data_IF_428503282690
#
_entry.id   IF_428503282690
#
_cell.length_a   1.000
_cell.length_b   1.000
_cell.length_c   1.000
_cell.angle_alpha   90.00
_cell.angle_beta   90.00
_cell.angle_gamma   90.00
#
_symmetry.space_group_name_H-M   'P 1'
#
loop_
_entity.id
_entity.type
_entity.pdbx_description
1 polymer ?
#
# COMPACT_ATOMS: atom_id res chain seq x y z
N UNK A 1 -55.67 15.94 17.92
CA UNK A 1 -54.44 15.00 18.35
C UNK A 1 -53.22 15.58 18.02
N UNK A 2 -52.50 17.00 18.52
CA UNK A 2 -52.01 16.46 19.60
C UNK A 2 -50.76 16.16 19.59
N UNK A 3 -49.68 16.33 19.74
CA UNK A 3 -48.19 17.49 20.46
C UNK A 3 -47.34 16.93 20.24
N UNK A 4 -46.79 17.86 19.71
CA UNK A 4 -45.27 18.33 20.03
C UNK A 4 -44.26 16.81 20.55
N UNK A 5 -43.10 17.18 20.24
CA UNK A 5 -42.07 17.93 20.68
C UNK A 5 -40.50 17.32 19.64
N UNK A 6 -39.41 18.71 19.37
CA UNK A 6 -38.55 18.33 20.33
C UNK A 6 -37.05 19.24 19.42
N UNK A 7 -36.97 20.54 19.96
CA UNK A 7 -35.61 21.00 19.79
C UNK A 7 -34.87 20.97 18.33
N UNK A 8 -34.57 22.18 18.39
CA UNK A 8 -34.42 23.80 18.58
C UNK A 8 -32.98 23.92 18.76
N UNK A 9 -32.69 25.25 18.23
CA UNK A 9 -31.67 25.94 18.71
C UNK A 9 -30.28 26.02 18.08
N UNK A 10 -29.35 26.85 17.23
CA UNK A 10 -29.02 28.31 17.48
C UNK A 10 -29.46 29.00 16.25
N UNK A 11 -30.05 29.83 15.78
CA UNK A 11 -30.52 30.83 14.93
C UNK A 11 -29.57 31.97 15.27
N UNK A 12 -28.54 32.05 15.52
CA UNK A 12 -27.91 33.36 15.83
C UNK A 12 -27.70 34.64 14.88
N UNK A 13 -28.57 35.75 15.45
CA UNK A 13 -27.89 37.31 15.46
C UNK A 13 -27.96 37.94 14.03
N UNK A 14 -28.51 38.34 13.60
CA UNK A 14 -28.29 39.64 12.24
C UNK A 14 -29.56 40.69 12.57
N UNK A 15 -29.86 41.05 14.05
CA UNK A 15 -30.61 42.41 14.28
C UNK A 15 -30.05 43.52 13.39
N UNK A 16 -31.02 44.11 12.52
CA UNK A 16 -31.47 45.40 12.31
C UNK A 16 -30.44 46.66 12.76
N UNK A 17 -29.98 47.17 11.94
CA UNK A 17 -30.57 48.81 11.69
C UNK A 17 -30.34 49.09 10.22
N UNK A 18 -31.44 49.40 9.74
CA UNK A 18 -31.38 49.64 8.21
C UNK A 18 -31.30 50.76 7.86
N UNK A 19 -30.93 50.58 6.57
CA UNK A 19 -30.78 51.58 5.35
C UNK A 19 -31.50 51.08 3.92
N UNK A 20 -32.53 51.28 3.45
CA UNK A 20 -32.88 50.98 1.79
C UNK A 20 -31.75 51.93 1.14
N UNK A 21 -31.21 50.89 0.59
CA UNK A 21 -30.21 51.35 -0.64
C UNK A 21 -30.32 49.98 -1.96
N UNK A 22 -31.38 50.33 -2.90
CA UNK A 22 -31.89 49.77 -3.68
C UNK A 22 -30.51 50.23 -4.63
N UNK A 23 -30.16 48.89 -4.99
CA UNK A 23 -29.31 48.60 -6.60
C UNK A 23 -29.65 47.94 -7.20
N UNK A 24 -30.42 48.54 -8.56
CA UNK A 24 -30.91 47.87 -9.79
C UNK A 24 -30.12 47.46 -10.54
N UNK A 25 -30.30 46.95 -11.41
CA UNK A 25 -29.53 45.76 -12.15
C UNK A 25 -28.84 46.95 -13.09
N UNK A 26 -27.48 47.44 -13.51
CA UNK A 26 -26.87 47.89 -14.43
C UNK A 26 -26.91 46.95 -15.88
N UNK A 27 -28.11 46.68 -16.92
CA UNK A 27 -27.89 46.31 -17.75
C UNK A 27 -27.24 46.65 -18.52
N UNK A 28 -25.62 46.04 -18.40
CA UNK A 28 -24.70 46.64 -19.56
C UNK A 28 -25.07 45.30 -20.57
N UNK A 29 -25.87 45.97 -22.13
CA UNK A 29 -25.40 44.62 -22.79
C UNK A 29 -24.38 44.59 -23.65
N UNK A 30 -23.27 43.47 -23.43
CA UNK A 30 -22.33 43.59 -23.91
C UNK A 30 -22.92 42.88 -25.08
N UNK A 31 -22.58 43.47 -26.37
CA UNK A 31 -22.25 43.00 -27.50
C UNK A 31 -21.18 42.26 -27.84
N UNK A 32 -21.91 40.76 -28.16
CA UNK A 32 -21.10 39.47 -28.51
C UNK A 32 -20.54 40.31 -30.36
N UNK A 33 -19.31 41.60 -30.14
CA UNK A 33 -18.89 41.60 -31.39
C UNK A 33 -17.89 40.33 -31.61
N UNK A 34 -18.19 39.86 -32.82
CA UNK A 34 -17.09 38.68 -33.32
C UNK A 34 -15.58 39.51 -34.06
N UNK A 35 -14.96 40.18 -33.36
CA UNK A 35 -13.92 40.85 -33.87
C UNK A 35 -12.98 40.96 -32.69
N UNK A 36 -12.34 40.03 -32.13
CA UNK A 36 -11.30 39.51 -31.31
C UNK A 36 -9.91 40.27 -31.54
N UNK A 37 -10.20 41.76 -30.99
CA UNK A 37 -9.17 42.63 -30.64
C UNK A 37 -8.60 42.67 -29.21
N UNK A 38 -7.93 42.27 -28.74
CA UNK A 38 -7.69 41.99 -27.14
C UNK A 38 -7.99 43.12 -26.33
N UNK A 39 -8.79 43.07 -25.24
CA UNK A 39 -9.13 43.62 -24.28
C UNK A 39 -8.00 43.69 -23.27
N UNK A 40 -7.31 45.11 -23.30
CA UNK A 40 -6.02 44.48 -22.32
C UNK A 40 -6.14 44.26 -21.28
N UNK A 41 -5.33 43.41 -20.84
CA UNK A 41 -5.02 42.62 -19.55
C UNK A 41 -5.29 41.09 -19.14
N UNK A 42 -5.22 40.43 -20.47
CA UNK A 42 -5.79 38.85 -20.41
C UNK A 42 -4.40 38.42 -21.32
N UNK A 43 -3.43 38.14 -19.69
CA UNK A 43 -2.30 37.34 -19.64
C UNK A 43 -2.35 35.72 -20.13
N UNK A 44 -2.50 35.24 -21.37
CA UNK A 44 -2.74 33.52 -21.72
C UNK A 44 -1.98 32.84 -20.40
N UNK A 45 -2.73 31.93 -20.02
CA UNK A 45 -1.81 30.68 -19.21
C UNK A 45 -0.74 30.39 -19.94
N UNK A 46 0.39 30.00 -19.28
CA UNK A 46 1.58 28.93 -19.84
C UNK A 46 0.80 27.25 -19.94
N UNK A 47 1.58 26.32 -20.00
CA UNK A 47 1.19 25.08 -20.23
C UNK A 47 2.00 24.99 -18.48
N UNK A 48 3.33 25.41 -18.14
CA UNK A 48 3.26 24.94 -17.09
C UNK A 48 2.29 25.50 -15.61
N UNK A 49 1.72 26.53 -15.94
CA UNK A 49 0.90 27.53 -15.17
C UNK A 49 -0.69 26.43 -15.19
N UNK A 50 -0.64 26.09 -16.40
CA UNK A 50 -2.15 24.90 -16.45
C UNK A 50 -1.57 23.23 -16.04
N UNK A 51 -0.90 23.13 -15.76
CA UNK A 51 -0.08 22.07 -15.02
C UNK A 51 -0.14 21.28 -15.94
N UNK A 52 -0.30 21.40 -17.19
CA UNK A 52 -0.85 20.40 -18.07
C UNK A 52 0.74 20.30 -19.01
N UNK A 53 1.02 18.69 -19.18
CA UNK A 53 2.66 18.57 -19.97
C UNK A 53 2.66 18.46 -21.33
N UNK A 54 0.93 17.98 -22.43
CA UNK A 54 1.09 18.09 -23.44
C UNK A 54 -0.99 18.13 -23.83
N UNK A 55 -0.73 17.98 -25.34
CA UNK A 55 -2.03 18.66 -25.82
C UNK A 55 -2.36 19.98 -25.65
N UNK A 56 -3.89 19.97 -26.11
CA UNK A 56 -4.75 21.50 -26.13
C UNK A 56 -5.44 21.67 -25.23
N UNK A 57 -4.87 22.90 -24.80
CA UNK A 57 -6.17 23.05 -23.39
C UNK A 57 -6.64 24.81 -23.37
N UNK A 58 -7.79 25.17 -22.65
CA UNK A 58 -7.48 26.97 -23.09
C UNK A 58 -6.87 27.34 -21.91
N UNK A 59 -6.32 28.33 -22.66
CA UNK A 59 -5.90 29.93 -22.20
C UNK A 59 -6.16 30.66 -20.80
N UNK A 60 -7.65 30.51 -20.69
CA UNK A 60 -8.09 30.99 -20.19
C UNK A 60 -8.51 32.72 -20.55
N UNK A 61 -8.44 32.99 -21.57
CA UNK A 61 -8.71 34.29 -22.25
C UNK A 61 -9.35 34.37 -23.54
N UNK A 62 -10.37 33.05 -23.93
CA UNK A 62 -11.13 32.75 -25.09
C UNK A 62 -10.23 32.13 -25.86
N UNK A 63 -8.84 31.56 -25.92
CA UNK A 63 -8.02 31.12 -26.87
C UNK A 63 -7.83 29.63 -26.06
N UNK A 64 -6.24 29.31 -26.68
CA UNK A 64 -6.20 27.78 -26.46
C UNK A 64 -4.43 27.65 -26.33
N UNK A 65 -3.84 27.22 -25.29
CA UNK A 65 -2.64 26.79 -25.41
C UNK A 65 -2.34 25.46 -26.02
N UNK A 66 -0.92 25.46 -27.04
CA UNK A 66 -0.61 23.91 -27.44
C UNK A 66 0.41 22.94 -26.52
N UNK A 67 0.61 22.43 -25.64
CA UNK A 67 1.42 21.88 -25.06
C UNK A 67 2.93 20.57 -25.69
N UNK A 68 2.17 20.42 -26.74
CA UNK A 68 2.81 19.57 -27.33
C UNK A 68 2.68 18.46 -27.41
N UNK A 69 3.27 17.25 -28.28
CA UNK A 69 2.62 15.75 -27.86
C UNK A 69 3.99 15.13 -26.78
N UNK A 70 3.45 14.01 -26.45
CA UNK A 70 4.37 13.29 -25.98
C UNK A 70 5.27 12.36 -26.65
N UNK A 71 6.82 12.08 -26.29
CA UNK A 71 7.91 12.01 -26.55
C UNK A 71 8.04 10.42 -26.50
N UNK A 72 6.93 9.86 -25.84
CA UNK A 72 6.51 8.37 -25.71
C UNK A 72 4.66 8.79 -25.05
N UNK A 73 4.28 7.72 -25.40
CA UNK A 73 3.01 7.07 -24.68
C UNK A 73 1.64 7.95 -25.78
N UNK A 74 0.89 8.21 -24.74
CA UNK A 74 -0.58 9.13 -25.24
C UNK A 74 -0.94 10.25 -24.29
N UNK A 75 -1.08 11.39 -24.92
CA UNK A 75 -1.80 12.29 -23.83
C UNK A 75 -2.81 12.61 -23.76
N UNK A 76 -3.15 11.98 -22.29
CA UNK A 76 -4.47 11.95 -21.72
C UNK A 76 -4.66 12.89 -20.44
N UNK A 77 -5.82 13.75 -20.47
CA UNK A 77 -5.98 14.90 -19.41
C UNK A 77 -4.89 15.66 -19.40
N UNK A 78 -4.39 16.17 -20.32
CA UNK A 78 -3.05 17.09 -20.00
C UNK A 78 -1.72 16.11 -19.68
N UNK A 79 -1.67 14.94 -19.39
CA UNK A 79 -0.29 14.28 -19.17
C UNK A 79 -0.23 12.88 -20.03
N UNK A 80 0.81 12.90 -19.97
CA UNK A 80 1.65 11.59 -20.99
C UNK A 80 1.40 10.28 -19.94
N UNK A 81 0.71 9.79 -20.93
CA UNK A 81 0.55 8.39 -20.17
C UNK A 81 1.58 7.15 -20.65
N UNK A 82 2.09 6.61 -20.43
CA UNK A 82 3.56 5.70 -21.28
C UNK A 82 1.89 4.78 -21.18
N UNK A 83 2.42 3.91 -22.85
CA UNK A 83 1.41 3.12 -23.37
C UNK A 83 1.31 1.81 -22.29
N UNK A 84 0.03 1.23 -22.16
CA UNK A 84 0.57 -0.15 -21.19
C UNK A 84 1.63 -0.89 -22.07
N UNK A 85 2.80 -0.92 -21.02
CA UNK A 85 3.77 -2.02 -21.24
C UNK A 85 3.33 -3.20 -21.85
N UNK A 86 2.84 -4.08 -22.56
CA UNK A 86 2.32 -5.18 -22.48
C UNK A 86 3.17 -5.84 -21.41
N UNK A 87 2.78 -6.61 -20.12
CA UNK A 87 3.14 -7.34 -19.85
C UNK A 87 3.84 -8.52 -20.28
N UNK A 88 4.98 -8.14 -20.95
CA UNK A 88 6.49 -9.44 -20.85
C UNK A 88 5.88 -10.47 -19.99
N UNK A 89 5.33 -11.64 -20.24
CA UNK A 89 5.27 -12.62 -19.57
C UNK A 89 6.91 -12.36 -18.69
N UNK A 90 6.81 -12.69 -16.89
CA UNK A 90 8.01 -13.15 -16.48
C UNK A 90 8.66 -14.51 -17.21
N UNK A 91 9.66 -13.87 -17.74
CA UNK A 91 10.41 -15.18 -18.18
C UNK A 91 10.76 -15.79 -16.83
N UNK A 92 9.84 -16.61 -16.05
CA UNK A 92 10.04 -17.73 -15.32
C UNK A 92 11.78 -18.39 -16.37
N UNK A 93 12.47 -18.66 -15.86
CA UNK A 93 13.89 -19.01 -16.92
C UNK A 93 12.88 -20.42 -17.34
N UNK A 94 12.68 -20.68 -18.59
CA UNK A 94 12.26 -21.31 -18.88
C UNK A 94 13.62 -22.88 -19.10
N UNK A 95 13.28 -23.83 -17.59
CA UNK A 95 14.30 -24.13 -17.47
C UNK A 95 15.60 -25.05 -18.13
N UNK A 96 16.76 -24.56 -18.39
CA UNK A 96 17.79 -25.20 -19.49
C UNK A 96 18.02 -27.23 -18.77
N UNK A 97 18.05 -27.59 -19.90
CA UNK A 97 18.30 -29.06 -19.81
C UNK A 97 19.82 -28.97 -19.67
N UNK A 98 20.15 -29.86 -18.28
CA UNK A 98 20.93 -29.55 -17.04
C UNK A 98 21.95 -30.55 -17.77
N UNK A 99 23.30 -30.04 -17.87
CA UNK A 99 24.43 -31.10 -17.97
C UNK A 99 25.50 -30.80 -17.25
N UNK A 100 25.05 -30.70 -15.81
CA UNK A 100 25.56 -29.44 -14.99
C UNK A 100 27.43 -29.95 -14.86
N UNK A 101 27.67 -28.16 -14.82
CA UNK A 101 28.90 -28.39 -14.14
C UNK A 101 29.32 -26.45 -14.37
N UNK A 102 29.57 -25.32 -14.00
CA UNK A 102 28.76 -25.30 -12.17
C UNK A 102 27.41 -25.63 -12.05
N UNK A 103 26.44 -25.90 -12.65
CA UNK A 103 25.43 -26.12 -13.53
C UNK A 103 24.41 -26.38 -12.39
N UNK A 104 23.86 -26.19 -11.40
CA UNK A 104 23.19 -26.11 -10.10
C UNK A 104 23.27 -24.99 -8.90
N UNK A 105 21.99 -25.08 -7.90
CA UNK A 105 22.04 -24.46 -7.12
C UNK A 105 22.23 -24.63 -5.55
N UNK A 106 22.86 -23.83 -4.45
CA UNK A 106 22.81 -24.44 -3.10
C UNK A 106 21.78 -24.97 -3.05
N UNK A 107 21.61 -26.66 -2.40
CA UNK A 107 20.82 -27.46 -1.73
C UNK A 107 19.99 -28.27 -2.84
N UNK A 108 21.27 -28.19 -4.46
CA UNK A 108 20.94 -29.14 -5.38
C UNK A 108 21.69 -30.14 -5.65
N UNK A 109 21.15 -30.87 -6.20
CA UNK A 109 22.47 -32.74 -6.36
C UNK A 109 22.36 -32.66 -7.95
N UNK A 110 23.64 -32.65 -9.10
CA UNK A 110 23.21 -33.67 -10.30
C UNK A 110 23.07 -34.63 -10.41
N UNK A 111 22.08 -34.82 -10.53
CA UNK A 111 21.68 -36.70 -10.63
C UNK A 111 20.88 -36.84 -12.35
N UNK A 112 21.90 -37.33 -13.49
CA UNK A 112 21.18 -37.54 -14.43
C UNK A 112 21.29 -36.46 -15.75
N UNK A 113 22.43 -35.93 -15.40
CA UNK A 113 22.24 -34.66 -15.52
C UNK A 113 21.20 -33.83 -15.58
N UNK A 114 20.70 -33.68 -14.49
CA UNK A 114 19.43 -33.21 -13.97
C UNK A 114 19.72 -32.67 -12.51
N UNK A 115 19.59 -30.94 -12.41
CA UNK A 115 19.73 -30.54 -10.69
C UNK A 115 18.26 -31.49 -10.21
N UNK A 116 18.46 -31.79 -9.44
CA UNK A 116 17.67 -32.90 -8.15
C UNK A 116 17.54 -31.69 -6.91
N UNK A 117 16.87 -30.91 -6.38
CA UNK A 117 16.44 -30.28 -5.16
C UNK A 117 16.30 -31.51 -4.39
N UNK A 118 17.53 -31.15 -3.35
CA UNK A 118 18.18 -32.30 -2.23
C UNK A 118 17.26 -31.24 -0.88
N UNK A 119 16.12 -32.47 -0.68
CA UNK A 119 15.06 -31.87 0.30
C UNK A 119 15.64 -31.81 1.78
N UNK A 120 16.03 -30.94 2.36
CA UNK A 120 16.10 -30.66 3.99
C UNK A 120 15.49 -32.27 4.68
N UNK A 121 15.68 -32.32 5.73
CA UNK A 121 15.22 -33.85 6.66
C UNK A 121 14.86 -32.41 8.36
N UNK A 122 14.28 -33.10 8.82
CA UNK A 122 13.93 -32.53 10.30
C UNK A 122 15.36 -32.72 11.12
N UNK A 123 16.06 -34.14 10.74
CA UNK A 123 17.38 -34.20 11.46
C UNK A 123 18.50 -33.09 10.81
N UNK A 124 18.58 -33.09 9.32
CA UNK A 124 19.32 -32.61 8.34
C UNK A 124 19.27 -30.69 9.16
N UNK A 125 18.34 -30.28 9.40
CA UNK A 125 18.02 -29.29 10.28
C UNK A 125 17.66 -28.84 11.25
N UNK A 126 18.47 -29.59 12.32
CA UNK A 126 18.38 -29.96 13.45
C UNK A 126 17.32 -29.88 14.49
N UNK A 127 16.42 -30.18 13.83
CA UNK A 127 15.22 -29.50 14.30
C UNK A 127 14.02 -30.92 15.02
N UNK A 128 14.30 -30.96 16.43
CA UNK A 128 13.44 -31.65 16.97
C UNK A 128 11.88 -32.12 17.14
N UNK A 129 11.29 -30.60 16.46
CA UNK A 129 9.58 -30.54 16.36
C UNK A 129 9.28 -29.52 15.77
N UNK A 130 8.20 -29.16 15.47
CA UNK A 130 7.77 -28.27 14.98
C UNK A 130 7.51 -28.30 12.87
N UNK A 131 7.34 -27.27 12.08
CA UNK A 131 6.87 -26.88 11.16
C UNK A 131 8.40 -26.32 9.96
N UNK A 132 8.93 -26.89 9.24
CA UNK A 132 9.87 -26.06 8.61
C UNK A 132 9.66 -26.74 6.72
N UNK A 133 10.74 -25.22 6.44
CA UNK A 133 10.88 -25.55 5.13
C UNK A 133 12.03 -26.56 4.26
N UNK A 134 11.36 -26.95 3.52
CA UNK A 134 12.81 -28.48 3.17
C UNK A 134 13.65 -27.82 2.11
N UNK A 135 13.31 -26.41 1.89
CA UNK A 135 14.95 -25.80 0.71
C UNK A 135 14.51 -25.63 -1.09
N UNK A 136 13.08 -26.78 -1.08
CA UNK A 136 12.73 -27.25 -2.50
C UNK A 136 11.06 -26.78 -2.34
N UNK A 137 10.54 -26.13 -1.58
CA UNK A 137 8.99 -25.67 -1.73
C UNK A 137 8.37 -26.67 -1.31
N UNK A 138 8.82 -27.51 -0.52
CA UNK A 138 7.82 -28.44 0.28
C UNK A 138 7.96 -28.02 2.07
N UNK A 139 7.00 -28.19 2.94
CA UNK A 139 6.64 -28.33 4.44
C UNK A 139 7.42 -29.83 4.92
N UNK A 140 8.31 -29.70 6.14
CA UNK A 140 8.25 -30.64 6.82
C UNK A 140 7.98 -30.76 8.26
N UNK A 141 7.41 -31.70 8.48
CA UNK A 141 6.23 -31.53 9.49
C UNK A 141 7.73 -32.89 10.66
N UNK A 142 8.11 -32.02 11.59
CA UNK A 142 9.12 -32.47 12.73
C UNK A 142 8.61 -33.22 13.81
N UNK A 143 7.08 -33.10 13.93
CA UNK A 143 6.41 -33.60 15.27
C UNK A 143 5.93 -32.13 16.20
N UNK A 144 5.03 -32.35 16.72
CA UNK A 144 4.57 -31.44 17.55
C UNK A 144 5.33 -31.13 18.81
N UNK A 145 5.59 -29.86 18.87
CA UNK A 145 6.55 -29.23 20.27
C UNK A 145 5.30 -29.45 20.97
N UNK A 146 5.76 -30.63 22.21
CA UNK A 146 5.20 -30.27 23.24
C UNK A 146 5.85 -29.21 23.67
N UNK A 147 4.92 -28.55 24.58
CA UNK A 147 4.76 -27.36 25.45
C UNK A 147 6.11 -28.09 26.39
N UNK A 148 6.68 -26.83 26.65
CA UNK A 148 7.83 -26.86 28.06
C UNK A 148 6.84 -27.53 29.23
N UNK A 149 5.64 -27.07 29.51
CA UNK A 149 4.61 -27.65 30.47
C UNK A 149 3.22 -27.43 30.08
N UNK A 150 2.49 -28.54 31.01
CA UNK A 150 1.28 -29.03 30.61
C UNK A 150 0.47 -27.79 30.59
N UNK A 151 -0.83 -27.98 30.39
CA UNK A 151 -1.81 -27.19 30.22
C UNK A 151 -2.46 -26.96 31.38
N UNK A 152 -2.49 -27.60 32.23
CA UNK A 152 -2.24 -27.22 33.74
C UNK A 152 -1.60 -26.60 34.74
N UNK A 153 -0.24 -26.10 34.14
CA UNK A 153 0.74 -25.44 34.59
C UNK A 153 0.82 -24.74 33.56
N UNK A 154 1.70 -22.97 34.23
CA UNK A 154 2.71 -22.31 34.04
C UNK A 154 4.13 -22.46 33.81
N UNK A 155 4.64 -21.67 32.44
CA UNK A 155 6.31 -21.65 32.69
C UNK A 155 6.90 -20.55 34.07
N UNK A 156 6.99 -20.63 34.94
CA UNK A 156 8.09 -19.98 35.92
C UNK A 156 9.55 -20.13 35.54
N UNK A 157 10.33 -19.16 34.34
CA UNK A 157 11.52 -19.65 33.81
C UNK A 157 12.12 -20.85 33.85
N UNK A 158 11.57 -21.52 32.99
CA UNK A 158 12.17 -22.90 32.96
C UNK A 158 11.62 -24.27 33.94
N UNK A 159 10.74 -23.87 34.96
CA UNK A 159 10.18 -24.57 35.70
C UNK A 159 8.84 -24.78 35.40
N UNK A 160 8.14 -26.08 35.86
CA UNK A 160 6.67 -26.00 35.47
C UNK A 160 6.17 -26.08 36.86
N UNK A 161 4.93 -25.67 37.04
CA UNK A 161 4.14 -24.98 38.37
C UNK A 161 2.69 -24.89 37.97
N UNK A 162 1.70 -25.66 38.44
CA UNK A 162 0.65 -25.53 38.97
C UNK A 162 -0.32 -24.44 38.50
N UNK A 163 -0.97 -23.99 37.79
CA UNK A 163 -2.06 -22.79 37.73
C UNK A 163 -2.85 -22.61 38.99
N UNK A 164 -2.83 -23.54 39.62
CA UNK A 164 -3.76 -22.96 41.08
C UNK A 164 -2.99 -22.61 41.98
N UNK A 165 -1.72 -22.34 41.51
CA UNK A 165 -1.32 -21.39 42.77
C UNK A 165 -0.67 -19.99 42.14
N UNK A 166 -1.60 -19.55 41.04
CA UNK A 166 -1.57 -17.91 40.92
C UNK A 166 -0.43 -17.43 40.47
N UNK A 167 0.75 -17.66 40.83
CA UNK A 167 1.48 -16.73 40.98
C UNK A 167 3.17 -18.05 40.80
N UNK A 168 4.33 -17.40 39.93
CA UNK A 168 5.52 -18.15 40.30
C UNK A 168 6.12 -17.66 41.88
N UNK A 169 6.32 -19.21 42.36
CA UNK A 169 6.66 -19.24 43.84
C UNK A 169 8.18 -18.80 44.02
N UNK A 170 8.05 -17.80 44.91
CA UNK A 170 9.29 -16.56 45.52
C UNK A 170 11.01 -17.70 45.56
N UNK A 171 10.92 -18.67 45.57
CA UNK A 171 12.03 -19.67 45.24
C UNK A 171 12.51 -19.88 44.03
N UNK A 172 11.68 -19.49 42.80
CA UNK A 172 11.66 -19.64 41.80
C UNK A 172 12.34 -18.07 41.27
N UNK A 173 13.86 -17.90 41.36
CA UNK A 173 14.62 -16.85 40.91
C UNK A 173 14.50 -16.57 39.43
N UNK A 174 13.83 -16.17 39.30
CA UNK A 174 13.63 -15.28 37.14
C UNK A 174 14.79 -14.68 36.88
N UNK A 175 15.56 -14.11 36.09
CA UNK A 175 16.45 -13.29 35.86
C UNK A 175 15.35 -12.50 35.36
N UNK A 176 15.36 -11.10 36.46
CA UNK A 176 13.95 -9.93 36.22
C UNK A 176 14.11 -9.18 34.95
N UNK A 177 13.29 -9.97 34.18
CA UNK A 177 13.41 -9.41 32.41
C UNK A 177 14.75 -9.26 31.69
N UNK A 178 14.94 -9.99 30.45
CA UNK A 178 15.42 -9.96 29.21
C UNK A 178 14.98 -11.01 28.30
N UNK A 179 14.04 -10.58 27.51
CA UNK A 179 13.67 -11.53 25.97
C UNK A 179 13.08 -12.87 26.18
N UNK A 180 12.00 -12.88 25.34
CA UNK A 180 11.59 -14.53 24.86
C UNK A 180 12.80 -14.86 24.40
N UNK A 181 13.23 -16.12 24.49
CA UNK A 181 14.35 -17.11 23.96
C UNK A 181 13.53 -17.68 22.63
N UNK A 182 14.24 -17.85 21.88
CA UNK A 182 13.40 -18.33 20.67
C UNK A 182 13.04 -19.42 20.47
N UNK A 183 11.76 -19.82 20.27
CA UNK A 183 11.54 -21.02 19.94
C UNK A 183 12.09 -21.71 18.96
N UNK A 184 12.60 -22.47 18.75
CA UNK A 184 13.73 -23.23 17.56
C UNK A 184 13.72 -24.19 17.91
#
# INVERSE_FOLDING_TARGET
>A
MEVVRSLGRWAGLCLALGLWGACTPSGGTVRASRDNVALDGCAPATCSQAMVACGRTPDGCGGFIDCGDCQAGTCTDGRCVAPPVPAEPKKEPTGPISTCTPGCKPNESCVDNRCVCQRATCASLGLKCGTADDGCGGVLECGACQPACRPDEMECCGACIPKSDGRCPENVHCPSRSNPLPTR
#
